data_IF_436914926050
#
_entry.id   IF_436914926050
#
_cell.length_a   1.000
_cell.length_b   1.000
_cell.length_c   1.000
_cell.angle_alpha   90.00
_cell.angle_beta   90.00
_cell.angle_gamma   90.00
#
_symmetry.space_group_name_H-M   'P 1'
#
loop_
_entity.id
_entity.type
_entity.pdbx_description
1 polymer ?
#
# COMPACT_ATOMS: atom_id res chain seq x y z
N UNK A 1 14.79 -2.21 -8.41
CA UNK A 1 13.41 -2.31 -7.25
C UNK A 1 13.01 -3.38 -7.28
N UNK A 2 13.95 -4.95 -7.60
CA UNK A 2 13.25 -5.70 -7.88
C UNK A 2 12.48 -6.95 -7.27
N UNK A 3 13.23 -6.85 -5.61
CA UNK A 3 12.26 -7.80 -4.71
C UNK A 3 11.02 -7.93 -4.52
N UNK A 4 10.64 -6.50 -4.04
CA UNK A 4 9.19 -6.21 -3.84
C UNK A 4 8.12 -7.13 -5.00
N UNK A 5 8.18 -7.20 -6.28
CA UNK A 5 7.47 -7.80 -6.55
C UNK A 5 7.37 -8.94 -6.62
N UNK A 6 8.70 -9.47 -6.27
CA UNK A 6 8.95 -11.47 -5.73
C UNK A 6 7.74 -11.68 -4.82
N UNK A 7 8.02 -10.78 -3.65
CA UNK A 7 7.44 -10.96 -2.63
C UNK A 7 5.86 -10.80 -2.42
N UNK A 8 5.04 -10.04 -3.80
CA UNK A 8 3.84 -9.59 -3.81
C UNK A 8 3.20 -10.94 -4.65
N UNK A 9 3.83 -11.14 -5.64
CA UNK A 9 3.45 -13.07 -5.87
C UNK A 9 3.27 -13.92 -5.40
N UNK A 10 3.49 -13.62 -4.28
CA UNK A 10 4.23 -15.17 -3.08
C UNK A 10 2.58 -15.17 -2.57
N UNK A 11 2.16 -16.15 -2.85
CA UNK A 11 0.47 -16.97 -1.81
C UNK A 11 0.88 -17.47 -0.81
N UNK A 12 2.27 -17.61 -0.41
CA UNK A 12 2.41 -17.97 0.89
C UNK A 12 2.64 -16.75 1.97
N UNK A 13 2.67 -15.81 1.47
CA UNK A 13 3.01 -14.40 2.17
C UNK A 13 1.67 -13.84 2.26
N UNK A 14 0.77 -13.88 3.88
CA UNK A 14 -0.23 -13.58 4.48
C UNK A 14 -0.09 -11.63 4.14
N UNK A 15 0.66 -11.05 4.80
CA UNK A 15 0.87 -9.67 5.11
C UNK A 15 3.00 -9.35 4.81
N UNK A 16 2.80 -8.16 3.95
CA UNK A 16 3.64 -7.16 4.00
C UNK A 16 3.59 -6.44 4.68
N UNK A 17 4.55 -5.82 5.92
CA UNK A 17 4.71 -4.85 5.93
C UNK A 17 5.99 -4.06 5.86
N UNK A 18 5.54 -2.76 5.33
CA UNK A 18 6.58 -1.61 4.42
C UNK A 18 6.74 -0.61 5.45
N UNK A 19 7.82 0.09 5.46
CA UNK A 19 8.05 1.32 5.90
C UNK A 19 7.20 2.40 4.82
N UNK A 20 6.22 3.41 4.82
CA UNK A 20 5.85 4.34 4.34
C UNK A 20 6.86 5.10 3.44
N UNK A 21 7.91 5.46 3.79
CA UNK A 21 8.52 5.96 3.16
C UNK A 21 9.69 5.08 2.03
N UNK A 22 9.95 3.62 2.18
CA UNK A 22 9.96 2.87 1.25
C UNK A 22 8.90 2.51 0.50
N UNK A 23 7.62 2.36 0.79
CA UNK A 23 6.80 2.41 0.01
C UNK A 23 6.68 3.41 -1.17
N UNK A 24 6.72 4.72 -0.76
CA UNK A 24 6.83 5.61 -1.94
C UNK A 24 7.83 5.69 -3.05
N UNK A 25 8.85 4.77 -2.74
CA UNK A 25 10.36 4.36 -3.65
C UNK A 25 9.69 3.12 -4.51
N UNK A 26 8.73 2.19 -4.02
CA UNK A 26 8.04 1.20 -4.87
C UNK A 26 6.41 1.61 -5.12
N UNK A 27 6.60 3.15 -5.28
CA UNK A 27 4.56 2.79 -5.53
C UNK A 27 4.04 2.22 -6.33
N UNK A 28 4.83 2.42 -7.47
CA UNK A 28 4.05 2.01 -9.17
C UNK A 28 4.23 0.11 -8.87
N UNK A 29 4.75 -0.60 -8.16
CA UNK A 29 4.36 -1.76 -7.56
C UNK A 29 3.89 -2.04 -6.92
N UNK A 30 3.29 -1.43 -5.72
CA UNK A 30 2.20 -1.31 -4.45
C UNK A 30 0.81 -1.30 -5.64
N UNK A 31 0.82 -0.07 -6.02
CA UNK A 31 -0.51 0.46 -7.30
C UNK A 31 -1.04 -0.19 -7.65
N UNK A 32 -0.12 -0.94 -8.93
CA UNK A 32 -0.42 -2.29 -9.41
C UNK A 32 -0.76 -3.55 -8.59
N UNK A 33 -0.62 -3.52 -7.15
CA UNK A 33 -1.52 -5.06 -6.73
C UNK A 33 -2.22 -5.04 -6.55
N UNK A 34 -3.52 -5.66 -7.09
CA UNK A 34 -4.73 -5.25 -6.77
C UNK A 34 -5.27 -6.74 -6.51
N UNK A 35 -4.24 -7.64 -5.94
CA UNK A 35 -5.21 -8.93 -5.15
C UNK A 35 -4.78 -8.35 -3.72
N UNK A 36 -5.70 -9.31 -2.70
CA UNK A 36 -5.74 -8.98 -1.32
C UNK A 36 -4.78 -9.80 -0.55
N UNK A 37 -3.96 -10.72 -1.41
CA UNK A 37 -2.98 -11.66 -0.15
C UNK A 37 -2.19 -11.67 -1.45
N UNK A 38 -0.39 -11.07 -0.76
CA UNK A 38 -0.44 -10.35 0.51
C UNK A 38 -1.09 -9.23 0.35
N UNK A 39 -1.77 -9.18 1.80
CA UNK A 39 -1.77 -7.62 2.18
C UNK A 39 -0.79 -6.89 2.75
N UNK A 40 -0.30 -5.26 1.71
CA UNK A 40 0.70 -4.62 2.41
C UNK A 40 -0.03 -3.36 3.12
N UNK A 41 0.81 -3.13 3.98
CA UNK A 41 0.64 -2.61 5.19
C UNK A 41 1.76 -1.82 5.35
N UNK A 42 1.84 -0.65 5.14
CA UNK A 42 1.96 0.93 5.58
C UNK A 42 2.42 1.28 7.12
N UNK A 43 3.76 1.21 7.13
CA UNK A 43 4.05 1.28 8.52
C UNK A 43 5.03 2.99 8.76
N UNK A 44 4.77 3.54 10.03
CA UNK A 44 6.03 4.76 10.11
C UNK A 44 7.26 4.14 10.67
N UNK A 45 8.30 4.99 10.49
CA UNK A 45 9.77 4.76 11.17
C UNK A 45 9.88 6.49 12.23
N UNK A 46 10.92 5.63 12.70
CA UNK A 46 11.69 6.76 13.75
C UNK A 46 11.78 7.83 13.12
N UNK A 47 12.64 7.90 12.25
CA UNK A 47 13.02 9.37 11.28
C UNK A 47 12.02 9.96 10.04
N UNK A 48 10.44 8.61 10.08
CA UNK A 48 9.76 9.11 8.96
C UNK A 48 8.52 8.94 9.85
N UNK A 49 7.44 9.63 10.19
CA UNK A 49 6.39 9.70 10.85
C UNK A 49 5.59 9.15 9.51
N UNK A 50 4.28 8.92 10.06
CA UNK A 50 2.84 8.44 9.31
C UNK A 50 2.52 9.20 8.72
N UNK A 51 2.40 9.73 7.17
CA UNK A 51 1.37 10.88 6.80
C UNK A 51 0.05 9.75 6.27
N UNK A 52 -1.27 10.01 6.56
CA UNK A 52 -2.43 9.36 5.51
C UNK A 52 -2.57 9.84 4.25
N UNK A 53 -2.11 10.94 3.68
CA UNK A 53 -2.24 11.74 2.27
C UNK A 53 -1.31 10.33 1.79
N UNK A 54 -0.67 9.79 1.89
CA UNK A 54 0.94 8.77 1.71
C UNK A 54 -0.07 7.67 1.35
N UNK A 55 -0.81 7.31 2.14
CA UNK A 55 -1.46 5.55 2.08
C UNK A 55 -2.05 5.24 1.12
N UNK A 56 -1.57 4.22 0.36
CA UNK A 56 -2.36 3.66 -0.93
C UNK A 56 -3.83 3.13 -0.03
N UNK A 57 -4.00 2.45 1.01
CA UNK A 57 -5.21 2.18 1.20
C UNK A 57 -5.91 3.72 1.34
N UNK A 58 -6.19 4.37 2.13
CA UNK A 58 -6.73 5.29 2.24
C UNK A 58 -6.70 6.40 0.81
N UNK A 59 -5.46 6.40 -0.21
CA UNK A 59 -6.03 7.14 -1.43
C UNK A 59 -7.36 5.90 -2.37
N UNK A 60 -6.88 4.77 -2.71
CA UNK A 60 -8.45 4.07 -2.70
C UNK A 60 -9.27 3.96 -2.81
N UNK A 61 -9.14 4.00 -0.82
CA UNK A 61 -10.68 4.42 -0.13
C UNK A 61 -11.05 5.78 -0.60
N UNK A 62 -10.50 7.11 -0.78
CA UNK A 62 -10.42 8.28 -1.08
C UNK A 62 -11.30 8.38 -2.76
N UNK A 63 -10.85 7.37 -3.43
CA UNK A 63 -11.64 7.73 -5.19
C UNK A 63 -12.86 6.70 -4.75
N UNK A 64 -12.84 5.74 -3.93
CA UNK A 64 -14.04 5.30 -4.14
C UNK A 64 -15.30 6.08 -3.16
N UNK A 65 -15.11 6.70 -2.30
CA UNK A 65 -15.79 7.94 -1.78
C UNK A 65 -16.62 8.92 -3.10
N UNK A 66 -17.32 8.74 -3.86
CA UNK A 66 -17.80 9.53 -4.80
C UNK A 66 -19.13 10.16 -4.10
N UNK A 67 -19.37 11.12 -4.35
CA UNK A 67 -20.62 11.83 -4.00
C UNK A 67 -21.97 11.39 -4.16
N UNK A 68 -21.84 10.12 -4.81
CA UNK A 68 -22.97 9.43 -5.06
C UNK A 68 -23.49 8.57 -3.95
N UNK A 69 -22.81 8.30 -3.68
CA UNK A 69 -22.54 7.31 -2.19
C UNK A 69 -23.34 7.72 -1.05
N UNK A 70 -23.40 9.21 -1.12
CA UNK A 70 -23.39 9.61 -0.01
C UNK A 70 -25.15 10.15 0.17
N UNK A 71 -25.91 9.57 -1.37
CA UNK A 71 -27.15 9.95 -1.30
C UNK A 71 -27.63 8.62 -1.18
#
# INVERSE_FOLDING_TARGET
>A
MLGTKQFLNRDDIGIILINQYIAEMVRHALDAHQRSIPAVLEIPSKEHPYDAAKDSILRRAKGMFTAEDLR
#
